data_IF_180285861314
#
_entry.id   IF_180285861314
#
_cell.length_a   1.000
_cell.length_b   1.000
_cell.length_c   1.000
_cell.angle_alpha   90.00
_cell.angle_beta   90.00
_cell.angle_gamma   90.00
#
_symmetry.space_group_name_H-M   'P 1'
#
loop_
_entity.id
_entity.type
_entity.pdbx_description
1 polymer ?
#
# COMPACT_ATOMS: atom_id res chain seq x y z
N UNK A 1 53.35 -38.15 17.47
CA UNK A 1 53.05 -37.45 15.65
C UNK A 1 51.82 -36.66 16.03
N UNK A 2 51.31 -35.71 16.27
CA UNK A 2 50.32 -34.95 16.91
C UNK A 2 50.41 -34.07 15.21
N UNK A 3 49.12 -34.63 14.99
CA UNK A 3 48.57 -33.93 13.57
C UNK A 3 47.10 -32.78 14.29
N UNK A 4 47.45 -31.57 14.01
CA UNK A 4 46.35 -30.31 13.93
C UNK A 4 45.99 -30.16 12.85
N UNK A 5 44.08 -30.35 13.20
CA UNK A 5 43.55 -30.01 12.39
C UNK A 5 43.15 -29.05 12.31
N UNK A 6 43.14 -28.19 11.58
CA UNK A 6 43.14 -26.21 11.41
C UNK A 6 41.25 -26.70 10.67
N UNK A 7 40.55 -25.71 12.13
CA UNK A 7 39.24 -25.27 11.76
C UNK A 7 39.41 -23.97 10.74
N UNK A 8 39.15 -23.63 9.63
CA UNK A 8 39.07 -22.43 9.35
C UNK A 8 37.30 -21.96 9.19
N UNK A 9 37.33 -20.43 10.14
CA UNK A 9 36.48 -20.01 10.14
C UNK A 9 35.41 -19.21 9.20
N UNK A 10 34.66 -19.31 8.27
CA UNK A 10 34.43 -18.23 7.48
C UNK A 10 33.28 -17.75 8.27
N UNK A 11 33.22 -16.90 7.56
CA UNK A 11 32.18 -15.85 8.35
C UNK A 11 31.30 -15.68 7.25
N UNK A 12 30.24 -15.10 7.72
CA UNK A 12 28.78 -15.15 7.24
C UNK A 12 28.21 -13.64 6.63
N UNK A 13 29.16 -12.38 6.90
CA UNK A 13 28.66 -11.05 6.73
C UNK A 13 28.48 -10.02 5.26
N UNK A 14 29.13 -11.36 4.59
CA UNK A 14 28.92 -10.24 2.97
C UNK A 14 27.45 -10.68 2.70
N UNK A 15 26.40 -11.44 2.48
CA UNK A 15 25.26 -11.65 2.18
C UNK A 15 24.09 -10.37 2.57
N UNK A 16 24.19 -10.11 3.65
CA UNK A 16 23.24 -9.07 4.15
C UNK A 16 23.12 -7.87 3.74
N UNK A 17 24.58 -7.45 3.76
CA UNK A 17 25.02 -6.03 3.31
C UNK A 17 24.70 -5.96 1.47
N UNK A 18 25.07 -6.92 0.81
CA UNK A 18 24.42 -6.28 -0.27
C UNK A 18 23.00 -6.62 -0.73
N UNK A 19 22.08 -7.23 -0.23
CA UNK A 19 20.72 -7.04 -0.26
C UNK A 19 19.92 -5.87 0.20
N UNK A 20 20.50 -5.17 1.12
CA UNK A 20 20.06 -3.89 1.75
C UNK A 20 20.15 -3.04 0.68
N UNK A 21 21.30 -3.04 0.13
CA UNK A 21 22.18 -2.19 -1.09
C UNK A 21 21.00 -2.24 -1.98
N UNK A 22 20.73 -3.42 -3.00
CA UNK A 22 20.13 -3.58 -3.86
C UNK A 22 18.54 -3.62 -3.54
N UNK A 23 17.65 -3.31 -2.31
CA UNK A 23 16.46 -2.62 -2.02
C UNK A 23 16.71 -1.15 -2.07
N UNK A 24 17.80 -0.76 -1.46
CA UNK A 24 18.14 0.57 -1.36
C UNK A 24 17.95 1.13 -2.86
N UNK A 25 18.47 0.80 -3.86
CA UNK A 25 19.02 0.59 -5.20
C UNK A 25 17.50 0.59 -5.92
N UNK A 26 16.78 -0.03 -5.62
CA UNK A 26 15.31 -0.45 -6.12
C UNK A 26 14.45 0.79 -5.57
N UNK A 27 14.33 1.19 -4.33
CA UNK A 27 13.55 2.20 -3.71
C UNK A 27 14.17 3.13 -4.71
N UNK A 28 15.32 3.60 -4.77
CA UNK A 28 15.71 5.10 -5.13
C UNK A 28 15.22 5.32 -6.72
N UNK A 29 15.66 4.01 -7.82
CA UNK A 29 15.08 3.77 -9.09
C UNK A 29 13.47 4.09 -9.01
N UNK A 30 12.56 3.96 -8.08
CA UNK A 30 11.48 3.97 -8.40
C UNK A 30 11.27 5.27 -8.35
N UNK A 31 11.84 6.14 -7.59
CA UNK A 31 11.88 7.22 -6.26
C UNK A 31 11.76 7.94 -7.75
N UNK A 32 12.66 8.06 -9.00
CA UNK A 32 13.32 8.89 -9.95
C UNK A 32 12.10 9.51 -11.18
N UNK A 33 10.98 8.35 -11.17
CA UNK A 33 10.24 7.96 -12.32
C UNK A 33 9.03 9.13 -12.30
N UNK A 34 8.83 9.96 -10.59
CA UNK A 34 7.78 10.61 -10.96
C UNK A 34 8.27 12.62 -10.10
N UNK A 35 8.84 12.99 -11.65
CA UNK A 35 8.68 14.91 -10.92
C UNK A 35 7.47 14.96 -12.11
N UNK A 36 6.81 16.03 -10.76
CA UNK A 36 5.55 16.86 -11.02
C UNK A 36 4.36 16.02 -11.47
N UNK A 37 3.13 16.38 -10.41
CA UNK A 37 2.26 16.80 -10.80
C UNK A 37 1.54 17.29 -8.94
N UNK A 38 1.14 18.46 -8.88
CA UNK A 38 0.65 18.94 -7.58
C UNK A 38 -0.11 18.19 -7.05
N UNK A 39 -0.89 17.62 -6.06
CA UNK A 39 -2.35 16.86 -5.54
C UNK A 39 -3.23 18.42 -5.01
N UNK A 40 -3.83 18.50 -5.93
CA UNK A 40 -4.76 19.96 -5.71
C UNK A 40 -5.71 18.92 -4.15
N UNK A 41 -5.93 19.76 -3.73
CA UNK A 41 -7.13 19.62 -2.50
C UNK A 41 -8.77 18.56 -2.77
N UNK A 42 -9.73 17.94 -2.13
CA UNK A 42 -10.93 17.37 -2.78
C UNK A 42 -11.53 18.93 -1.96
N UNK A 43 -12.50 19.48 -3.33
CA UNK A 43 -13.14 19.88 -2.86
C UNK A 43 -14.72 18.94 -3.09
N UNK A 44 -16.07 19.49 -2.27
CA UNK A 44 -17.08 18.71 -2.14
C UNK A 44 -17.70 19.30 -3.27
N UNK A 45 -18.56 18.13 -3.65
CA UNK A 45 -20.12 18.66 -4.05
C UNK A 45 -21.32 17.27 -3.42
N UNK A 46 -21.80 17.76 -3.26
CA UNK A 46 -23.31 17.35 -2.40
C UNK A 46 -24.50 17.50 -3.55
N UNK A 47 -25.28 16.61 -3.61
CA UNK A 47 -26.94 16.58 -3.72
C UNK A 47 -27.90 15.50 -3.87
N UNK A 48 -28.62 14.61 -2.71
CA UNK A 48 -29.43 13.59 -2.66
C UNK A 48 -30.29 13.60 -3.64
N UNK A 49 -30.77 13.08 -4.49
CA UNK A 49 -31.38 12.64 -5.20
C UNK A 49 -31.77 11.14 -5.08
N UNK A 50 -33.13 11.12 -4.64
CA UNK A 50 -33.95 9.99 -5.18
C UNK A 50 -34.11 9.45 -6.42
N UNK A 51 -33.76 8.29 -7.33
CA UNK A 51 -33.81 8.34 -8.27
C UNK A 51 -34.58 6.98 -8.21
N UNK A 52 -36.31 6.90 -8.52
CA UNK A 52 -36.87 5.78 -8.68
C UNK A 52 -35.87 5.01 -10.04
N UNK A 53 -35.81 3.82 -9.86
CA UNK A 53 -35.05 2.62 -10.86
C UNK A 53 -36.35 2.43 -11.83
N UNK A 54 -36.98 3.19 -12.94
CA UNK A 54 -37.15 2.71 -14.21
C UNK A 54 -35.84 1.31 -14.64
N UNK A 55 -35.91 0.52 -14.50
CA UNK A 55 -35.35 -0.72 -15.98
C UNK A 55 -35.92 -0.55 -17.17
N UNK A 56 -35.17 0.72 -17.52
CA UNK A 56 -34.57 0.46 -19.38
C UNK A 56 -33.88 -0.67 -19.84
N UNK A 57 -34.05 -0.96 -20.69
CA UNK A 57 -32.97 -1.91 -21.08
C UNK A 57 -32.49 -1.55 -21.90
N UNK A 58 -30.58 -1.80 -21.07
CA UNK A 58 -29.51 -1.16 -21.48
C UNK A 58 -28.92 -1.78 -23.13
N UNK A 59 -28.85 -0.74 -23.64
CA UNK A 59 -28.43 -0.64 -25.09
C UNK A 59 -27.52 -1.80 -24.84
N UNK A 60 -27.46 -2.63 -26.01
CA UNK A 60 -26.01 -3.68 -26.40
C UNK A 60 -24.74 -3.27 -25.62
N UNK A 61 -24.37 -2.16 -26.46
CA UNK A 61 -23.28 -1.56 -25.69
C UNK A 61 -22.74 -1.07 -24.73
N UNK A 62 -23.77 -0.61 -23.53
CA UNK A 62 -23.63 -0.80 -22.58
C UNK A 62 -23.44 -2.10 -21.92
N UNK A 63 -24.22 -3.02 -22.11
CA UNK A 63 -24.09 -4.27 -21.61
C UNK A 63 -22.77 -4.95 -21.85
N UNK A 64 -22.34 -4.40 -23.34
CA UNK A 64 -21.18 -5.36 -23.22
C UNK A 64 -19.67 -4.43 -22.42
N UNK A 65 -19.95 -3.07 -21.92
CA UNK A 65 -18.89 -2.27 -20.86
C UNK A 65 -19.39 -2.64 -19.86
N UNK A 66 -20.28 -3.38 -18.80
CA UNK A 66 -20.92 -3.64 -18.08
C UNK A 66 -20.01 -4.87 -17.25
N UNK A 67 -20.10 -5.69 -18.32
CA UNK A 67 -19.37 -7.10 -18.80
C UNK A 67 -17.90 -7.05 -18.50
N UNK A 68 -17.20 -6.10 -19.30
CA UNK A 68 -15.80 -6.18 -19.33
C UNK A 68 -15.37 -5.42 -18.06
N UNK A 69 -16.17 -4.54 -17.43
CA UNK A 69 -16.07 -3.83 -16.24
C UNK A 69 -15.70 -4.94 -15.19
N UNK A 70 -17.18 -5.49 -15.55
CA UNK A 70 -16.74 -6.70 -14.22
C UNK A 70 -15.96 -7.86 -14.10
N UNK A 71 -15.08 -7.96 -15.34
CA UNK A 71 -14.29 -8.88 -15.60
C UNK A 71 -12.76 -7.98 -15.38
N UNK A 72 -12.81 -7.19 -15.35
CA UNK A 72 -11.68 -6.62 -15.15
C UNK A 72 -11.60 -6.30 -13.36
N UNK A 73 -12.65 -5.87 -12.56
CA UNK A 73 -13.30 -6.17 -11.54
C UNK A 73 -12.52 -7.66 -10.62
N UNK A 74 -12.68 -8.95 -11.00
CA UNK A 74 -12.08 -10.15 -11.28
C UNK A 74 -11.08 -9.99 -10.87
N UNK A 75 -10.46 -9.46 -11.79
CA UNK A 75 -8.50 -9.55 -11.76
C UNK A 75 -8.02 -8.58 -10.86
N UNK A 76 -8.74 -8.00 -9.94
CA UNK A 76 -8.16 -6.73 -8.98
C UNK A 76 -8.34 -7.87 -8.04
N UNK A 77 -9.76 -8.20 -7.65
CA UNK A 77 -10.08 -9.44 -6.68
C UNK A 77 -9.12 -10.61 -6.38
N UNK A 78 -8.94 -10.73 -7.57
CA UNK A 78 -7.21 -12.46 -7.90
C UNK A 78 -6.58 -11.75 -7.39
N UNK A 79 -6.21 -10.35 -8.14
CA UNK A 79 -4.56 -10.38 -7.88
C UNK A 79 -4.20 -9.90 -5.75
N UNK A 80 -5.65 -9.34 -5.22
CA UNK A 80 -5.45 -9.03 -3.83
C UNK A 80 -5.76 -10.51 -3.32
N UNK A 81 -6.50 -10.82 -3.32
CA UNK A 81 -6.53 -12.67 -2.99
C UNK A 81 -5.16 -13.12 -2.71
N UNK A 82 -3.96 -13.46 -3.95
CA UNK A 82 -2.72 -14.03 -4.22
C UNK A 82 -1.86 -13.00 -3.55
N UNK A 83 -1.97 -11.42 -3.34
CA UNK A 83 -0.79 -10.98 -2.19
C UNK A 83 -1.15 -11.39 -1.04
N UNK A 84 -2.18 -11.36 -0.34
CA UNK A 84 -2.75 -11.51 0.36
C UNK A 84 -1.94 -12.03 1.38
N UNK A 85 -2.25 -13.83 0.81
CA UNK A 85 -1.78 -15.27 0.79
C UNK A 85 -0.38 -14.91 0.69
N UNK A 86 0.46 -14.30 -0.27
CA UNK A 86 1.73 -14.08 -0.04
C UNK A 86 2.55 -13.76 1.64
N UNK A 87 1.44 -12.38 1.71
CA UNK A 87 1.76 -11.66 2.81
C UNK A 87 1.60 -12.35 4.22
N UNK A 88 0.48 -13.33 4.05
CA UNK A 88 0.28 -14.28 5.36
C UNK A 88 1.90 -15.82 5.44
N UNK A 89 1.73 -15.94 4.28
CA UNK A 89 3.29 -17.07 4.38
C UNK A 89 4.24 -16.56 4.71
N UNK A 90 4.29 -15.11 4.09
CA UNK A 90 5.78 -14.48 4.73
C UNK A 90 5.99 -14.13 6.21
N UNK A 91 4.94 -14.25 6.63
CA UNK A 91 4.40 -13.46 8.16
C UNK A 91 4.43 -14.82 9.02
N UNK A 92 4.16 -15.74 8.49
CA UNK A 92 4.31 -17.19 9.32
C UNK A 92 5.68 -17.77 9.13
N UNK A 93 6.66 -17.59 7.99
CA UNK A 93 7.83 -17.81 7.82
C UNK A 93 8.28 -17.38 8.64
N UNK A 94 8.66 -15.36 9.17
CA UNK A 94 9.00 -14.50 9.89
C UNK A 94 9.15 -15.27 11.42
N UNK A 95 7.31 -15.01 11.74
CA UNK A 95 7.56 -15.86 12.96
C UNK A 95 8.02 -17.12 13.55
N UNK A 96 8.55 -18.08 12.60
CA UNK A 96 8.80 -19.81 12.75
C UNK A 96 10.69 -19.37 12.46
N UNK A 97 10.82 -17.82 12.29
CA UNK A 97 12.61 -17.81 11.98
C UNK A 97 12.66 -16.52 13.12
N UNK A 98 11.89 -15.93 14.04
CA UNK A 98 12.07 -15.11 14.74
C UNK A 98 11.13 -15.00 16.25
N UNK A 99 10.44 -16.16 16.11
CA UNK A 99 9.45 -15.69 17.62
C UNK A 99 7.95 -14.96 17.99
N UNK A 100 8.45 -14.12 16.51
CA UNK A 100 7.53 -12.86 16.65
C UNK A 100 6.81 -12.65 15.38
N UNK A 101 5.45 -11.98 15.18
CA UNK A 101 4.64 -11.74 14.04
C UNK A 101 5.03 -9.82 13.38
N UNK A 102 5.90 -10.14 12.14
CA UNK A 102 5.74 -8.00 11.62
C UNK A 102 4.74 -7.84 11.55
N UNK A 103 3.48 -8.55 11.33
CA UNK A 103 2.15 -7.90 10.72
C UNK A 103 1.34 -8.42 11.49
N UNK A 104 0.57 -7.36 11.98
CA UNK A 104 -0.66 -7.39 13.40
C UNK A 104 -1.95 -7.63 12.12
N UNK A 105 -1.88 -7.08 11.02
CA UNK A 105 -3.39 -6.75 10.56
C UNK A 105 -2.87 -6.70 8.76
N UNK A 106 -3.87 -7.75 7.86
CA UNK A 106 -3.74 -7.42 6.66
C UNK A 106 -5.36 -7.06 6.64
N UNK A 107 -5.96 -5.49 5.90
CA UNK A 107 -7.03 -5.06 5.38
C UNK A 107 -6.58 -5.10 3.80
N UNK A 108 -7.86 -5.45 3.25
CA UNK A 108 -8.03 -5.77 1.61
C UNK A 108 -9.28 -4.44 1.34
N UNK A 109 -9.23 -4.02 -0.19
CA UNK A 109 -10.14 -3.16 -0.78
C UNK A 109 -10.17 -3.13 -1.79
N UNK A 110 -11.75 -3.18 -2.69
CA UNK A 110 -11.54 -2.58 -4.02
C UNK A 110 -12.31 -1.16 -4.18
N UNK A 111 -11.39 -0.33 -4.77
CA UNK A 111 -12.15 0.74 -5.09
C UNK A 111 -13.52 1.05 -5.59
N UNK A 112 -14.45 1.51 -5.20
CA UNK A 112 -16.10 1.65 -5.58
C UNK A 112 -15.67 2.48 -6.93
N UNK A 113 -16.90 1.77 -7.99
CA UNK A 113 -16.83 2.51 -9.33
C UNK A 113 -16.88 3.77 -9.23
N UNK A 114 -17.85 4.85 -8.39
CA UNK A 114 -18.09 5.89 -8.08
C UNK A 114 -16.65 6.69 -7.40
N UNK A 115 -16.02 6.22 -6.73
CA UNK A 115 -14.89 6.43 -6.34
C UNK A 115 -13.63 6.36 -7.29
N UNK A 116 -13.64 5.67 -8.40
CA UNK A 116 -13.26 5.49 -9.25
C UNK A 116 -13.15 6.69 -10.22
N UNK A 117 -14.42 6.87 -10.59
CA UNK A 117 -15.25 7.51 -11.78
C UNK A 117 -14.27 9.47 -10.94
N UNK A 118 -14.72 9.58 -10.07
CA UNK A 118 -14.25 10.77 -9.28
C UNK A 118 -12.48 10.90 -9.28
N UNK A 119 -11.76 10.27 -9.30
CA UNK A 119 -10.54 9.93 -9.52
C UNK A 119 -10.09 10.52 -10.55
N UNK A 120 -10.55 9.58 -11.89
CA UNK A 120 -10.35 9.75 -13.22
C UNK A 120 -10.75 11.08 -13.77
N UNK A 121 -12.06 11.59 -13.36
CA UNK A 121 -12.45 12.81 -13.64
C UNK A 121 -11.64 13.98 -13.09
N UNK A 122 -10.96 14.24 -11.80
CA UNK A 122 -9.79 14.81 -10.85
C UNK A 122 -8.77 15.10 -11.57
N UNK A 123 -8.47 13.56 -12.71
CA UNK A 123 -7.13 13.58 -13.33
C UNK A 123 -7.23 14.26 -14.89
N UNK A 124 -8.53 14.99 -15.07
CA UNK A 124 -8.70 14.52 -16.23
C UNK A 124 -8.60 13.70 -17.52
N UNK A 125 -8.70 12.21 -16.88
CA UNK A 125 -8.67 11.38 -17.57
C UNK A 125 -10.07 10.92 -18.48
N UNK A 126 -10.39 10.50 -19.92
CA UNK A 126 -11.07 9.79 -20.49
C UNK A 126 -11.96 8.59 -19.51
N UNK A 127 -13.40 8.50 -19.75
CA UNK A 127 -13.82 7.40 -18.65
C UNK A 127 -13.90 6.11 -19.58
N UNK A 128 -12.79 5.71 -20.32
CA UNK A 128 -12.92 4.24 -21.08
C UNK A 128 -11.89 3.50 -20.16
N UNK A 129 -12.29 2.21 -20.36
CA UNK A 129 -11.14 1.41 -19.28
C UNK A 129 -10.33 1.19 -20.00
N UNK A 130 -9.55 1.32 -21.02
CA UNK A 130 -8.14 1.08 -20.72
C UNK A 130 -7.15 2.44 -20.74
N UNK A 131 -8.20 3.64 -20.63
CA UNK A 131 -7.80 4.55 -20.21
C UNK A 131 -7.47 4.65 -18.24
N UNK A 132 -8.78 3.69 -17.71
CA UNK A 132 -8.66 3.70 -16.10
C UNK A 132 -7.43 2.08 -16.18
N UNK A 133 -7.76 1.35 -16.62
CA UNK A 133 -6.07 0.20 -16.39
C UNK A 133 -4.81 0.97 -16.36
N UNK A 134 -4.56 1.87 -17.34
CA UNK A 134 -3.31 2.01 -17.64
C UNK A 134 -2.82 3.46 -16.71
N UNK A 135 -3.55 4.08 -15.84
CA UNK A 135 -3.65 5.42 -15.00
C UNK A 135 -3.94 5.62 -13.60
N UNK A 136 -4.49 4.18 -13.56
CA UNK A 136 -5.20 4.04 -11.81
C UNK A 136 -5.05 2.68 -11.35
N UNK A 137 -3.65 2.97 -10.40
CA UNK A 137 -3.04 1.94 -9.83
C UNK A 137 -3.72 1.30 -8.43
N UNK A 138 -4.16 2.33 -8.01
CA UNK A 138 -4.52 1.68 -6.25
C UNK A 138 -6.53 1.25 -6.74
N UNK A 139 -7.03 0.47 -7.76
CA UNK A 139 -8.19 0.12 -7.82
C UNK A 139 -7.88 -1.04 -6.81
N UNK A 140 -7.15 -1.99 -7.05
CA UNK A 140 -6.78 -3.04 -5.80
C UNK A 140 -6.08 -2.67 -4.79
N UNK A 141 -6.38 -2.34 -3.44
CA UNK A 141 -5.51 -2.04 -2.45
C UNK A 141 -5.19 -2.88 -1.14
N UNK A 142 -4.23 -3.33 -0.77
CA UNK A 142 -3.67 -3.90 0.67
C UNK A 142 -3.13 -2.87 1.80
N UNK A 143 -3.59 -3.16 2.76
CA UNK A 143 -3.51 -2.20 4.09
C UNK A 143 -2.55 -3.31 4.83
N UNK A 144 -1.08 -3.24 5.15
CA UNK A 144 -0.39 -3.91 6.04
C UNK A 144 -0.39 -3.29 7.20
N UNK A 145 -0.61 -3.80 8.61
CA UNK A 145 -0.25 -2.87 9.60
C UNK A 145 0.75 -4.02 10.36
N UNK A 146 2.02 -3.39 10.54
CA UNK A 146 3.31 -4.03 11.38
C UNK A 146 3.10 -3.26 13.29
N UNK A 147 3.67 -3.63 13.93
CA UNK A 147 4.07 -3.33 15.31
C UNK A 147 5.31 -2.13 15.37
N UNK A 148 6.16 -2.80 14.57
CA UNK A 148 7.43 -1.36 14.32
C UNK A 148 7.99 -1.13 13.14
N UNK A 149 8.36 0.70 13.07
CA UNK A 149 8.93 0.79 12.02
C UNK A 149 10.08 0.00 11.17
N UNK A 150 10.63 -0.72 11.75
CA UNK A 150 11.89 -1.57 10.97
C UNK A 150 10.94 -3.14 10.40
N UNK A 151 9.71 -3.16 11.13
CA UNK A 151 8.88 -4.20 10.18
C UNK A 151 8.10 -3.59 8.94
N UNK A 152 7.85 -2.17 9.33
CA UNK A 152 7.52 -1.92 7.61
C UNK A 152 8.52 -2.29 6.38
N UNK A 153 9.20 -2.15 6.72
CA UNK A 153 10.42 -2.08 5.87
C UNK A 153 11.42 -3.21 5.42
N UNK A 154 10.85 -4.43 6.77
CA UNK A 154 11.60 -5.38 6.41
C UNK A 154 10.21 -6.25 5.90
N UNK A 155 8.69 -6.24 5.77
CA UNK A 155 7.97 -6.49 5.11
C UNK A 155 8.24 -6.44 3.96
N UNK A 156 8.46 -5.14 3.41
CA UNK A 156 8.21 -4.98 2.11
C UNK A 156 9.29 -5.09 1.53
N UNK A 157 10.58 -5.73 2.71
CA UNK A 157 11.55 -6.32 1.58
C UNK A 157 11.20 -7.51 1.41
N UNK A 158 10.77 -8.05 2.50
CA UNK A 158 10.58 -9.85 1.85
C UNK A 158 9.33 -9.59 0.57
N UNK A 159 8.58 -8.71 0.69
CA UNK A 159 7.55 -9.14 -0.37
C UNK A 159 8.43 -8.80 -1.75
N UNK A 160 9.20 -7.87 -1.94
CA UNK A 160 9.93 -7.46 -2.88
C UNK A 160 11.47 -8.08 -3.53
N UNK A 161 11.09 -9.28 -2.95
CA UNK A 161 12.32 -10.20 -3.21
C UNK A 161 11.71 -11.43 -3.85
N UNK A 162 10.58 -11.40 -3.52
CA UNK A 162 9.86 -12.47 -4.74
C UNK A 162 9.87 -12.55 -6.34
N UNK A 163 10.25 -13.41 -7.46
CA UNK A 163 10.49 -12.91 -8.52
C UNK A 163 9.06 -13.06 -9.37
N UNK A 164 7.96 -12.98 -8.66
CA UNK A 164 6.55 -12.77 -9.51
C UNK A 164 6.14 -11.36 -9.01
N UNK A 165 6.80 -10.67 -7.89
CA UNK A 165 6.49 -9.56 -7.62
C UNK A 165 7.09 -8.29 -8.26
N UNK A 166 6.43 -7.39 -9.12
CA UNK A 166 6.92 -6.78 -10.09
C UNK A 166 6.91 -5.27 -9.52
N UNK A 167 7.98 -4.38 -8.91
CA UNK A 167 7.96 -2.98 -8.22
C UNK A 167 7.53 -1.90 -9.25
N UNK A 168 6.55 -1.34 -8.99
CA UNK A 168 6.25 0.01 -10.09
C UNK A 168 6.52 0.94 -9.75
N UNK A 169 6.41 1.81 -8.16
CA UNK A 169 6.22 2.72 -7.31
C UNK A 169 6.64 2.72 -6.26
N UNK A 170 7.05 3.47 -5.72
CA UNK A 170 7.44 4.09 -4.31
C UNK A 170 7.00 4.97 -3.72
N UNK A 171 6.12 5.48 -2.49
CA UNK A 171 6.16 6.78 -1.71
C UNK A 171 6.39 6.59 -0.99
N UNK A 172 7.25 6.96 0.13
CA UNK A 172 7.89 6.63 1.11
C UNK A 172 7.72 7.97 2.20
N UNK A 173 6.50 7.95 2.48
CA UNK A 173 5.28 8.80 3.65
C UNK A 173 6.28 8.69 5.18
N UNK A 174 6.95 7.84 5.34
CA UNK A 174 7.44 7.49 6.71
C UNK A 174 8.90 8.60 6.68
N UNK A 175 9.51 8.46 5.83
CA UNK A 175 10.49 9.46 5.72
C UNK A 175 10.65 10.72 5.37
N UNK A 176 9.73 11.57 4.66
CA UNK A 176 9.12 12.47 3.95
C UNK A 176 7.10 12.48 4.03
N UNK A 177 7.06 12.83 5.11
CA UNK A 177 5.78 12.91 5.80
C UNK A 177 5.26 13.88 4.83
N UNK A 178 3.54 13.61 4.55
CA UNK A 178 2.77 14.69 3.66
C UNK A 178 2.51 15.96 4.79
N UNK A 179 2.36 17.23 4.45
CA UNK A 179 2.47 18.64 5.18
C UNK A 179 1.03 18.19 6.79
N UNK A 180 0.35 17.45 6.83
CA UNK A 180 -0.60 17.21 6.92
C UNK A 180 -0.08 16.52 8.37
N UNK A 181 1.21 15.54 8.46
CA UNK A 181 1.84 14.85 9.04
C UNK A 181 1.45 13.13 8.61
N UNK A 182 0.41 12.90 7.48
CA UNK A 182 0.09 11.48 7.05
C UNK A 182 2.07 10.80 6.86
N UNK A 183 1.93 9.29 7.81
CA UNK A 183 2.88 8.37 7.48
C UNK A 183 2.43 7.28 7.06
N UNK A 184 2.85 6.44 5.67
CA UNK A 184 2.71 5.45 5.68
C UNK A 184 4.14 4.85 4.48
N UNK A 185 4.58 3.95 4.44
CA UNK A 185 4.96 3.21 2.74
C UNK A 185 3.66 2.71 2.29
N UNK A 186 3.64 3.43 0.82
CA UNK A 186 3.17 3.03 -0.22
C UNK A 186 3.94 2.50 -1.46
N UNK A 187 3.33 1.18 -1.98
CA UNK A 187 4.06 0.58 -3.13
C UNK A 187 3.12 0.51 -4.16
N UNK A 188 3.37 0.59 -5.23
CA UNK A 188 2.09 -0.24 -6.33
C UNK A 188 3.18 -1.46 -6.92
N UNK A 189 2.56 -2.84 -6.62
CA UNK A 189 3.57 -3.86 -7.36
C UNK A 189 2.47 -4.43 -8.39
N UNK A 190 3.03 -5.00 -9.46
CA UNK A 190 2.45 -5.52 -10.17
C UNK A 190 2.55 -7.12 -9.84
N UNK A 191 1.76 -8.07 -9.45
CA UNK A 191 1.64 -9.45 -9.51
C UNK A 191 1.33 -10.36 -10.60
N UNK A 192 1.85 -11.36 -11.22
CA UNK A 192 1.36 -12.47 -11.94
C UNK A 192 -0.01 -13.81 -11.75
N UNK A 193 -1.17 -13.56 -12.24
CA UNK A 193 -2.07 -14.03 -11.81
C UNK A 193 -2.55 -14.67 -13.16
N UNK A 194 -2.77 -16.34 -12.39
CA UNK A 194 -3.04 -16.93 -13.37
C UNK A 194 -4.52 -17.59 -13.24
N UNK A 195 -5.37 -17.21 -14.71
CA UNK A 195 -6.32 -17.13 -15.24
C UNK A 195 -6.86 -18.94 -16.12
N UNK A 196 -7.48 -19.18 -16.22
CA UNK A 196 -7.98 -20.21 -17.60
C UNK A 196 -7.66 -19.90 -18.52
N UNK A 197 -7.45 -18.68 -19.25
CA UNK A 197 -7.05 -18.16 -20.93
C UNK A 197 -5.88 -17.73 -20.29
N UNK A 198 -4.82 -17.33 -19.21
CA UNK A 198 -3.55 -17.07 -19.49
C UNK A 198 -3.06 -16.37 -18.01
N UNK A 199 -1.78 -15.92 -18.17
CA UNK A 199 -1.40 -15.27 -17.19
C UNK A 199 -1.33 -13.54 -17.66
N UNK A 200 -1.90 -13.13 -16.26
CA UNK A 200 -2.11 -11.24 -16.48
C UNK A 200 -1.26 -10.74 -15.06
N UNK A 201 -0.55 -9.74 -15.65
CA UNK A 201 0.22 -8.47 -14.21
C UNK A 201 -1.27 -7.82 -13.73
N UNK A 202 -1.38 -7.76 -12.66
CA UNK A 202 -2.24 -7.31 -11.96
C UNK A 202 -2.23 -6.35 -10.91
N UNK A 203 -1.95 -4.80 -11.39
CA UNK A 203 -1.54 -3.60 -10.09
C UNK A 203 -2.28 -3.95 -8.94
N UNK A 204 -1.56 -3.41 -7.83
CA UNK A 204 -2.12 -3.46 -6.44
C UNK A 204 -1.09 -2.75 -5.31
N UNK A 205 -1.97 -1.67 -5.03
CA UNK A 205 -1.45 -0.79 -4.00
C UNK A 205 -1.30 -1.52 -2.54
N UNK A 206 0.34 -1.48 -2.06
CA UNK A 206 0.16 -1.80 -0.88
C UNK A 206 0.26 -0.60 0.14
N UNK A 207 0.01 -0.54 0.75
CA UNK A 207 -0.18 0.63 2.06
C UNK A 207 0.06 0.04 3.44
N UNK A 208 1.79 0.13 3.94
CA UNK A 208 2.43 -0.24 4.98
C UNK A 208 2.55 0.39 6.15
N UNK A 209 1.90 0.55 7.27
CA UNK A 209 2.08 1.46 8.44
C UNK A 209 2.16 0.79 9.81
N UNK A 210 2.68 1.23 10.48
CA UNK A 210 2.81 1.03 11.90
C UNK A 210 0.99 1.43 12.67
N UNK A 211 1.09 0.32 13.82
CA UNK A 211 -0.18 0.75 14.31
C UNK A 211 -0.82 2.22 15.29
N UNK A 212 0.38 2.87 15.44
CA UNK A 212 0.19 4.58 15.41
C UNK A 212 -0.11 5.40 14.13
N UNK A 213 0.70 4.69 13.30
CA UNK A 213 0.35 5.84 11.89
C UNK A 213 -1.29 5.57 11.31
N UNK A 214 -1.49 3.94 11.59
CA UNK A 214 -2.94 3.40 11.23
C UNK A 214 -3.96 4.23 11.97
N UNK A 215 -3.69 4.50 13.44
CA UNK A 215 -4.61 5.19 14.40
C UNK A 215 -4.88 6.44 13.47
N UNK A 216 -3.82 7.17 13.63
CA UNK A 216 -3.89 8.75 12.94
C UNK A 216 -4.54 8.85 11.65
N UNK A 217 -4.28 7.49 10.63
CA UNK A 217 -4.71 7.51 9.32
C UNK A 217 -6.46 7.46 9.51
N UNK A 218 -6.77 6.46 10.17
CA UNK A 218 -8.57 6.13 10.32
C UNK A 218 -8.89 7.28 10.73
N UNK A 219 -8.41 7.74 12.04
CA UNK A 219 -9.52 9.08 12.93
C UNK A 219 -9.36 10.39 12.06
N UNK A 220 -8.09 10.98 11.44
CA UNK A 220 -8.24 11.67 10.78
C UNK A 220 -9.59 11.79 9.46
N UNK A 221 -9.17 10.74 8.72
CA UNK A 221 -10.31 10.35 7.78
C UNK A 221 -11.47 9.88 7.96
N UNK A 222 -11.69 9.65 9.31
CA UNK A 222 -13.33 10.02 9.87
C UNK A 222 -13.45 11.31 10.26
N UNK A 223 -12.76 12.29 10.54
CA UNK A 223 -13.17 13.43 11.17
C UNK A 223 -13.00 14.30 9.52
N UNK A 224 -12.57 14.41 8.97
CA UNK A 224 -12.49 14.43 7.24
C UNK A 224 -14.13 14.09 6.94
N UNK A 225 -14.61 12.93 6.96
CA UNK A 225 -15.78 12.54 6.57
C UNK A 225 -17.13 12.72 7.12
N UNK A 226 -17.04 13.43 8.53
CA UNK A 226 -18.47 14.16 8.59
C UNK A 226 -18.49 15.28 7.86
N UNK A 227 -19.05 15.41 6.70
CA UNK A 227 -19.14 15.97 5.66
C UNK A 227 -20.07 17.28 6.29
N UNK A 228 -20.61 17.50 7.72
CA UNK A 228 -21.07 19.30 7.62
C UNK A 228 -19.76 20.12 8.47
N UNK A 229 -19.01 19.83 8.77
CA UNK A 229 -17.98 20.88 9.24
C UNK A 229 -16.80 21.53 8.73
N UNK A 230 -16.96 22.53 8.23
CA UNK A 230 -15.36 23.23 7.41
C UNK A 230 -14.33 22.55 8.57
N UNK A 231 -13.28 22.24 8.45
CA UNK A 231 -11.97 21.80 9.25
C UNK A 231 -11.16 23.18 9.00
N UNK A 232 -10.93 23.81 10.11
CA UNK A 232 -10.31 25.15 10.28
C UNK A 232 -8.79 24.53 10.49
N UNK A 233 -8.42 26.26 10.38
CA UNK A 233 -6.85 26.09 9.94
C UNK A 233 -6.17 25.43 11.47
N UNK A 234 -6.85 25.96 12.56
CA UNK A 234 -6.37 25.47 13.92
C UNK A 234 -6.77 24.37 13.61
N UNK A 235 -7.98 23.33 13.63
CA UNK A 235 -7.69 21.86 13.67
C UNK A 235 -6.79 21.08 12.34
N UNK A 236 -6.84 22.20 11.70
CA UNK A 236 -5.45 21.20 10.84
C UNK A 236 -4.13 21.52 11.32
N UNK A 237 -3.68 22.43 12.22
CA UNK A 237 -2.39 22.38 13.21
C UNK A 237 -3.12 21.26 14.71
N UNK A 238 -3.91 21.57 14.91
CA UNK A 238 -4.03 20.36 16.08
C UNK A 238 -3.56 18.48 15.81
N UNK A 239 -4.47 18.60 14.41
CA UNK A 239 -4.31 16.86 13.56
C UNK A 239 -2.63 16.78 13.30
N UNK A 240 -2.40 17.96 12.81
CA UNK A 240 -0.66 17.47 12.67
C UNK A 240 0.33 17.08 13.86
N UNK A 241 -0.38 17.94 15.10
CA UNK A 241 0.12 17.66 16.15
C UNK A 241 0.04 16.16 16.59
N UNK A 242 -1.22 15.77 16.53
CA UNK A 242 -1.27 14.65 17.05
C UNK A 242 -0.30 13.99 16.11
N UNK A 243 -0.52 14.01 14.94
CA UNK A 243 0.61 13.02 13.79
C UNK A 243 1.94 13.05 14.20
N UNK A 244 2.25 14.11 15.08
CA UNK A 244 3.59 14.27 15.83
C UNK A 244 3.86 13.13 16.87
N UNK A 245 3.06 13.79 17.91
CA UNK A 245 3.14 12.78 18.78
C UNK A 245 3.19 11.40 18.40
N UNK A 246 1.78 10.71 17.57
CA UNK A 246 2.04 9.23 17.43
C UNK A 246 3.54 9.28 16.64
N UNK A 247 4.34 10.23 15.59
CA UNK A 247 5.85 9.76 15.05
C UNK A 247 6.48 9.51 16.57
N UNK A 248 6.56 10.10 17.47
CA UNK A 248 7.53 10.46 18.91
C UNK A 248 7.18 8.78 19.46
N UNK A 249 6.02 8.36 19.64
CA UNK A 249 5.54 7.39 20.31
C UNK A 249 6.11 5.57 19.07
N UNK A 250 5.85 5.90 18.30
CA UNK A 250 6.23 4.86 17.58
C UNK A 250 8.06 5.05 17.17
N UNK A 251 8.62 6.01 17.64
CA UNK A 251 10.02 6.20 17.58
C UNK A 251 10.47 5.43 18.76
N UNK A 252 9.93 5.76 20.14
CA UNK A 252 10.23 5.52 21.56
C UNK A 252 10.27 4.05 21.51
N UNK A 253 8.85 3.93 20.74
CA UNK A 253 8.38 1.64 20.93
C UNK A 253 9.24 1.66 19.90
N UNK A 254 10.27 1.69 19.07
CA UNK A 254 11.30 1.24 18.30
C UNK A 254 12.66 1.13 18.91
N UNK A 255 12.90 1.53 19.85
CA UNK A 255 14.29 2.25 20.33
C UNK A 255 14.06 0.92 21.69
N UNK A 256 12.84 0.93 22.31
CA UNK A 256 12.73 0.08 23.82
C UNK A 256 12.90 -1.44 22.78
N UNK A 257 12.34 -1.67 21.55
CA UNK A 257 12.29 -2.95 20.96
C UNK A 257 13.48 -3.45 20.53
N UNK A 258 14.63 -2.35 20.34
CA UNK A 258 16.08 -2.38 19.74
C UNK A 258 16.79 -2.42 21.30
N UNK A 259 16.63 -1.86 22.28
CA UNK A 259 17.23 -2.38 23.63
C UNK A 259 16.67 -3.88 24.04
N UNK A 260 15.83 -4.25 24.01
CA UNK A 260 15.21 -6.04 24.69
C UNK A 260 15.48 -7.28 23.34
N UNK A 261 16.46 -6.57 22.76
CA UNK A 261 16.83 -7.61 21.37
C UNK A 261 15.83 -8.14 20.64
N UNK A 262 14.49 -7.14 20.79
CA UNK A 262 13.40 -7.78 20.18
C UNK A 262 13.06 -8.13 18.37
#
# INVERSE_FOLDING_TARGET
MDEKVKVTDTEPTDKKVNEDTTLKEKLVEAECMEADMPEQSEEQDGTGAEETTSYLPLAADQLDLAKQYKQMMLFYEAGIRQLTTKLQILNREFEQSNDRNPIENIKSRIKSAESIAKKMKRKGLPMTLSCLTNNIYDIAGIRVICPFITDVYEVARMLLSQTDVELVQVKDYIREPKENGYRSLHLIVKINVFFSDGMRQVPVEVQMRTIAMNFWASTEHQLRYKKDKVITSEMHARLKKCADIMADADYQMQKLAEEIHF
#
